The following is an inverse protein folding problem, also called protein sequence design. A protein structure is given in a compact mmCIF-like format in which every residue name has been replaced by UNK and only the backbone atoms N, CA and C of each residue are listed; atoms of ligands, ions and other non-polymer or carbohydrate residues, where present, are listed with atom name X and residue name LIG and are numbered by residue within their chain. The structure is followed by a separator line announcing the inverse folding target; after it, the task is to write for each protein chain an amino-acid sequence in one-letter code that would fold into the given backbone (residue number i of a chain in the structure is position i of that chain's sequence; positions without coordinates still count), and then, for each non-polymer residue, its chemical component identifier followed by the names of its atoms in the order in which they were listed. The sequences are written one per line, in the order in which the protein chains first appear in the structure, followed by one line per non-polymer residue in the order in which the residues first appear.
data_IF_431133800280
#
_entry.id   IF_431133800280
#
_cell.length_a   1.000
_cell.length_b   1.000
_cell.length_c   1.000
_cell.angle_alpha   90.00
_cell.angle_beta   90.00
_cell.angle_gamma   90.00
#
_symmetry.space_group_name_H-M   'P 1'
#
loop_
_entity.id
_entity.type
_entity.pdbx_description
1 polymer ?
#
# COMPACT_ATOMS: atom_id res chain seq x y z
N UNK A 1 -6.59 24.55 1.75
CA UNK A 1 -5.39 23.94 1.52
C UNK A 1 -5.18 22.67 2.77
N UNK A 2 -5.16 23.31 4.17
CA UNK A 2 -4.46 22.41 4.77
C UNK A 2 -5.20 20.95 5.23
N UNK A 3 -6.94 21.43 5.03
CA UNK A 3 -7.84 20.44 5.61
C UNK A 3 -7.51 18.90 4.54
N UNK A 4 -7.12 19.26 2.74
CA UNK A 4 -7.64 18.56 1.83
C UNK A 4 -6.18 18.22 2.04
N UNK A 5 -4.92 18.35 2.36
CA UNK A 5 -3.60 17.50 2.46
C UNK A 5 -3.88 16.53 3.62
N UNK A 6 -4.24 17.30 5.09
CA UNK A 6 -4.70 16.18 5.87
C UNK A 6 -5.30 14.85 5.69
N UNK A 7 -6.59 15.19 4.57
CA UNK A 7 -7.66 14.20 3.95
C UNK A 7 -6.71 13.00 2.66
N UNK A 8 -5.35 13.58 2.51
CA UNK A 8 -4.68 12.67 2.01
C UNK A 8 -3.67 12.16 2.61
N UNK A 9 -2.76 12.62 3.63
CA UNK A 9 -1.92 11.98 4.30
C UNK A 9 -2.17 10.78 5.35
N UNK A 10 -3.08 11.14 5.50
CA UNK A 10 -3.81 10.49 7.02
C UNK A 10 -4.34 9.12 6.79
N UNK A 11 -5.47 9.38 5.02
CA UNK A 11 -5.23 7.64 4.49
C UNK A 11 -3.82 6.70 4.51
N UNK A 12 -3.14 7.29 3.75
CA UNK A 12 -1.86 6.87 3.52
C UNK A 12 -1.79 6.23 4.31
N UNK A 13 -1.57 6.48 6.16
CA UNK A 13 -0.70 6.11 7.43
C UNK A 13 -1.83 4.85 7.50
N UNK A 14 -3.28 5.05 7.70
CA UNK A 14 -4.05 4.00 7.58
C UNK A 14 -3.59 2.51 6.89
N UNK A 15 -3.92 2.50 5.92
CA UNK A 15 -3.26 1.82 5.31
C UNK A 15 -2.21 1.06 4.98
N UNK A 16 -1.32 1.85 5.66
CA UNK A 16 -0.04 0.90 5.68
C UNK A 16 -0.28 0.28 7.39
N UNK A 17 -0.88 1.18 8.42
CA UNK A 17 -0.96 0.12 9.62
C UNK A 17 -1.77 -1.16 8.99
N UNK A 18 -3.03 -0.97 8.44
CA UNK A 18 -3.64 -2.59 7.75
C UNK A 18 -2.43 -3.52 6.99
N UNK A 19 -1.23 -2.39 6.26
CA UNK A 19 -0.64 -3.83 5.63
C UNK A 19 0.36 -4.22 6.84
N UNK A 20 0.67 -3.40 8.02
CA UNK A 20 1.08 -4.31 9.05
C UNK A 20 0.35 -5.11 9.54
N UNK A 21 -0.65 -4.73 10.23
CA UNK A 21 -1.72 -5.67 10.57
C UNK A 21 -1.69 -6.85 9.94
N UNK A 22 -1.88 -7.21 8.39
CA UNK A 22 -1.98 -8.38 8.15
C UNK A 22 -0.29 -9.18 7.76
N UNK A 23 0.44 -8.16 7.71
CA UNK A 23 1.83 -9.02 7.90
C UNK A 23 2.73 -9.59 8.89
N UNK A 24 1.91 -8.98 10.46
CA UNK A 24 2.88 -9.64 11.45
C UNK A 24 1.44 -9.82 12.23
N UNK A 25 0.42 -10.11 11.96
CA UNK A 25 -0.68 -10.21 12.78
C UNK A 25 -0.38 -11.88 13.14
N UNK A 26 0.13 -12.94 12.42
CA UNK A 26 0.49 -14.09 12.50
C UNK A 26 1.59 -14.31 13.73
N UNK A 27 2.48 -12.97 14.34
CA UNK A 27 3.90 -13.73 14.97
C UNK A 27 3.49 -12.66 16.30
N UNK A 28 2.32 -11.86 15.75
CA UNK A 28 2.17 -10.91 17.35
C UNK A 28 1.50 -11.69 18.52
N UNK A 29 2.60 -12.04 19.67
CA UNK A 29 2.31 -12.27 20.75
C UNK A 29 0.96 -12.41 21.38
N UNK A 30 0.21 -11.03 21.72
CA UNK A 30 -0.91 -11.12 21.89
C UNK A 30 -1.99 -10.84 20.91
N UNK A 31 -2.72 -11.76 20.20
CA UNK A 31 -3.25 -11.66 18.70
C UNK A 31 -4.53 -10.49 18.41
N UNK A 32 -5.14 -10.40 20.17
CA UNK A 32 -6.02 -9.17 20.25
C UNK A 32 -5.89 -7.95 20.33
N UNK A 33 -4.34 -7.37 20.98
CA UNK A 33 -4.04 -6.30 20.84
C UNK A 33 -3.35 -5.59 19.96
N UNK A 34 -2.94 -6.22 19.20
CA UNK A 34 -2.52 -5.29 17.88
C UNK A 34 -3.20 -4.65 16.96
N UNK A 35 -4.67 -4.93 16.88
CA UNK A 35 -5.76 -4.10 16.17
C UNK A 35 -6.33 -2.48 17.21
N UNK A 36 -6.25 -2.56 18.30
CA UNK A 36 -6.27 -1.62 19.27
C UNK A 36 -4.79 -0.92 19.27
N UNK A 37 -3.88 -1.40 19.82
CA UNK A 37 -2.57 -0.86 19.56
C UNK A 37 -2.54 -0.09 18.14
N UNK A 38 -2.64 -0.76 16.54
CA UNK A 38 -2.49 0.23 15.73
C UNK A 38 -3.58 1.39 15.64
N UNK A 39 -4.85 1.12 16.23
CA UNK A 39 -6.19 1.99 15.83
C UNK A 39 -5.48 3.13 16.68
N UNK A 40 -5.05 3.12 18.38
CA UNK A 40 -4.57 4.32 19.10
C UNK A 40 -3.25 4.35 18.64
N UNK A 41 -2.51 3.77 17.56
CA UNK A 41 -1.52 4.29 16.60
C UNK A 41 -2.40 5.59 15.80
N UNK A 42 -3.07 5.01 14.38
CA UNK A 42 -3.52 5.99 13.48
C UNK A 42 -4.23 7.11 14.54
N UNK A 43 -4.70 6.98 15.28
CA UNK A 43 -5.75 7.79 15.85
C UNK A 43 -4.68 9.29 16.39
N UNK A 44 -3.65 8.82 17.48
CA UNK A 44 -2.77 9.84 17.88
C UNK A 44 -1.77 10.13 16.95
N UNK A 45 -1.62 9.58 15.38
CA UNK A 45 -0.66 9.75 14.35
C UNK A 45 -1.97 11.41 13.97
N UNK A 46 -3.10 10.96 13.50
CA UNK A 46 -4.01 11.84 12.54
C UNK A 46 -4.12 13.73 13.73
N UNK A 47 -4.55 12.67 15.01
CA UNK A 47 -4.48 14.25 15.90
C UNK A 47 -2.87 14.99 15.94
N UNK A 48 -2.19 14.75 16.09
CA UNK A 48 -0.58 15.04 15.82
C UNK A 48 -0.81 16.14 14.78
N UNK A 49 -0.75 15.24 13.28
CA UNK A 49 -0.93 15.65 12.50
C UNK A 49 -1.73 17.49 11.90
N UNK A 50 -3.05 16.85 12.34
CA UNK A 50 -4.12 18.22 12.10
C UNK A 50 -3.36 19.18 12.81
N UNK A 51 -2.71 18.84 14.51
CA UNK A 51 -1.97 20.19 15.34
C UNK A 51 -0.50 20.66 14.74
N UNK A 52 0.01 19.81 14.39
CA UNK A 52 1.21 20.60 14.35
C UNK A 52 1.50 20.42 12.39
N UNK A 53 1.23 19.81 11.65
CA UNK A 53 0.81 20.16 10.27
C UNK A 53 2.56 19.81 9.85
N UNK A 54 3.02 18.79 10.13
CA UNK A 54 4.66 18.16 9.64
C UNK A 54 4.78 17.75 8.14
N UNK A 55 4.69 18.76 7.63
CA UNK A 55 4.80 18.36 5.83
C UNK A 55 6.47 16.98 5.75
N UNK A 56 7.20 17.32 5.98
CA UNK A 56 8.99 16.82 5.98
C UNK A 56 8.05 15.82 6.99
N UNK A 57 7.61 15.57 8.22
CA UNK A 57 7.66 14.78 9.00
C UNK A 57 6.83 13.38 8.67
N UNK A 58 5.73 13.97 8.15
CA UNK A 58 4.73 12.80 7.02
C UNK A 58 5.69 11.86 6.46
N UNK A 59 6.15 12.72 4.87
CA UNK A 59 7.01 11.73 4.37
C UNK A 59 7.91 11.16 4.68
N UNK A 60 8.90 11.52 6.13
CA UNK A 60 9.77 10.58 6.19
C UNK A 60 8.95 9.39 7.24
N UNK A 61 8.17 9.44 8.56
CA UNK A 61 7.49 8.86 8.77
C UNK A 61 6.67 7.59 7.85
N UNK A 62 6.00 8.00 7.05
CA UNK A 62 5.49 7.06 5.89
C UNK A 62 6.31 6.41 5.14
N UNK A 63 7.83 7.02 4.58
CA UNK A 63 8.64 6.26 4.11
C UNK A 63 9.16 4.97 5.20
N UNK A 64 9.15 5.20 6.13
CA UNK A 64 9.62 4.35 7.21
C UNK A 64 8.70 3.16 7.17
N UNK A 65 7.22 3.79 7.48
CA UNK A 65 6.40 2.36 7.76
C UNK A 65 6.35 2.02 6.09
N UNK A 66 6.61 2.33 5.33
CA UNK A 66 7.19 1.28 3.63
C UNK A 66 7.81 0.07 3.89
N UNK A 67 8.67 0.93 4.34
CA UNK A 67 10.47 -0.03 4.71
C UNK A 67 10.05 -0.79 5.87
N UNK A 68 8.97 -1.09 7.02
CA UNK A 68 9.16 -1.81 8.08
C UNK A 68 8.31 -2.41 7.38
N UNK A 69 6.87 -2.88 6.02
CA UNK A 69 6.16 -3.87 5.63
C UNK A 69 7.23 -4.57 4.22
N UNK A 70 8.20 -3.95 4.04
CA UNK A 70 9.01 -4.55 2.84
C UNK A 70 9.83 -5.96 3.39
N UNK A 71 10.26 -6.90 4.40
CA UNK A 71 11.03 -7.20 4.65
C UNK A 71 9.96 -8.71 4.78
N UNK A 72 8.77 -8.19 4.89
CA UNK A 72 7.36 -9.33 5.75
C UNK A 72 7.17 -9.59 4.58
N UNK A 73 6.85 -8.85 3.54
CA UNK A 73 6.19 -8.63 2.44
C UNK A 73 7.05 -9.70 1.34
N UNK A 74 8.05 -9.38 1.58
CA UNK A 74 9.19 -10.52 0.37
C UNK A 74 9.22 -11.76 0.73
N UNK A 75 8.98 -11.89 2.40
CA UNK A 75 9.13 -13.34 3.05
C UNK A 75 8.04 -13.89 2.47
N UNK A 76 6.42 -13.19 2.24
CA UNK A 76 5.53 -13.73 1.71
C UNK A 76 5.69 -13.91 0.56
N UNK A 77 6.12 -12.91 -0.68
CA UNK A 77 6.43 -13.33 -2.19
C UNK A 77 7.08 -14.80 -1.85
N UNK A 78 8.45 -14.76 -1.31
CA UNK A 78 8.87 -16.19 -1.52
C UNK A 78 7.89 -17.40 -1.09
N UNK A 79 7.37 -17.03 -0.25
CA UNK A 79 6.50 -18.58 0.47
C UNK A 79 5.32 -18.88 -0.66
N UNK A 80 4.70 -17.91 -1.15
CA UNK A 80 4.18 -18.00 -2.58
C UNK A 80 4.36 -18.71 -3.66
N UNK A 81 3.95 -19.64 -3.75
CA UNK A 81 4.11 -20.65 -5.11
C UNK A 81 3.10 -20.60 -6.16
N UNK A 82 1.64 -19.88 -6.13
CA UNK A 82 1.01 -18.94 -6.72
C UNK A 82 1.39 -18.49 -8.38
N UNK A 83 1.08 -18.39 -9.15
CA UNK A 83 2.01 -17.50 -10.19
C UNK A 83 1.18 -16.54 -10.80
N UNK A 84 0.09 -16.23 -10.16
CA UNK A 84 -0.88 -15.10 -10.31
C UNK A 84 -0.78 -14.00 -9.24
N UNK A 85 -0.67 -14.98 -8.24
CA UNK A 85 -0.13 -13.76 -6.88
C UNK A 85 0.93 -13.09 -6.87
N UNK A 86 2.11 -14.32 -7.42
CA UNK A 86 3.05 -13.35 -8.01
C UNK A 86 3.12 -12.14 -8.41
N UNK A 87 2.40 -12.40 -9.64
CA UNK A 87 2.40 -11.50 -10.86
C UNK A 87 1.71 -9.71 -9.95
N UNK A 88 1.00 -10.21 -8.76
CA UNK A 88 0.32 -9.08 -8.25
C UNK A 88 1.64 -8.42 -7.68
N UNK A 89 2.34 -9.15 -6.80
CA UNK A 89 3.26 -8.61 -5.97
C UNK A 89 4.33 -7.66 -7.21
N UNK A 90 4.79 -8.36 -8.44
CA UNK A 90 5.26 -7.91 -9.81
C UNK A 90 4.91 -6.51 -9.70
N UNK A 91 3.84 -6.37 -10.05
CA UNK A 91 2.87 -5.29 -10.54
C UNK A 91 2.80 -4.67 -9.87
N UNK A 92 3.12 -4.59 -8.06
CA UNK A 92 2.92 -3.65 -7.36
C UNK A 92 4.22 -2.85 -7.12
N UNK A 93 5.28 -3.96 -7.28
CA UNK A 93 6.78 -3.45 -7.38
C UNK A 93 6.98 -2.26 -8.75
N UNK A 94 6.72 -2.45 -9.45
CA UNK A 94 6.55 -2.06 -11.04
C UNK A 94 5.81 -0.72 -10.62
N UNK A 95 4.81 -0.57 -10.48
CA UNK A 95 4.17 0.26 -10.55
C UNK A 95 4.38 1.45 -9.24
N UNK A 96 4.97 0.97 -8.89
CA UNK A 96 5.70 1.82 -7.41
C UNK A 96 7.06 2.03 -8.09
N UNK A 97 7.67 1.68 -8.87
CA UNK A 97 8.61 2.72 -9.42
C UNK A 97 8.72 3.50 -10.39
N UNK A 98 7.31 3.32 -11.50
CA UNK A 98 7.20 4.14 -12.58
C UNK A 98 6.69 4.89 -11.95
N UNK A 99 5.76 4.90 -10.79
CA UNK A 99 4.99 6.05 -9.74
C UNK A 99 6.08 7.22 -9.76
N UNK A 100 7.00 6.71 -8.63
CA UNK A 100 8.11 7.27 -8.19
C UNK A 100 9.22 7.95 -9.08
N UNK A 101 9.23 7.26 -10.19
CA UNK A 101 10.24 7.66 -11.66
C UNK A 101 8.93 9.16 -12.01
N UNK A 102 7.97 8.81 -12.29
CA UNK A 102 7.40 10.34 -12.82
C UNK A 102 7.34 11.34 -11.47
N UNK A 103 6.95 10.94 -10.59
CA UNK A 103 6.70 12.42 -9.20
C UNK A 103 8.55 12.85 -9.05
N UNK A 104 9.23 12.00 -9.25
CA UNK A 104 10.95 12.57 -9.28
C UNK A 104 11.51 12.97 -10.33
N UNK A 105 10.83 12.79 -11.74
CA UNK A 105 11.41 13.71 -12.72
C UNK A 105 10.00 15.15 -12.65
N UNK A 106 8.74 14.87 -12.36
CA UNK A 106 8.01 16.42 -12.45
C UNK A 106 8.75 16.99 -11.07
N UNK A 107 9.10 16.55 -10.06
CA UNK A 107 10.14 17.45 -8.93
C UNK A 107 10.81 18.32 -9.40
N UNK A 108 12.11 17.09 -9.86
CA UNK A 108 13.32 17.83 -10.26
C UNK A 108 13.09 18.85 -11.54
N UNK A 109 12.43 18.40 -12.93
CA UNK A 109 12.40 18.96 -13.88
C UNK A 109 11.37 20.09 -14.31
N UNK A 110 10.45 20.56 -13.15
CA UNK A 110 9.41 21.21 -13.55
C UNK A 110 9.20 22.64 -14.34
N UNK A 111 10.33 23.36 -14.01
CA UNK A 111 10.52 24.24 -14.88
C UNK A 111 10.82 24.06 -16.40
N UNK A 112 11.70 22.75 -16.70
CA UNK A 112 11.70 22.85 -18.30
C UNK A 112 10.69 21.89 -18.89
N UNK A 113 9.78 21.09 -18.01
CA UNK A 113 8.68 20.38 -18.67
C UNK A 113 8.20 21.09 -18.93
N UNK A 114 7.55 22.17 -17.95
CA UNK A 114 6.31 23.51 -17.87
C UNK A 114 6.43 24.12 -18.58
N UNK A 115 7.42 24.19 -19.84
CA UNK A 115 7.43 24.88 -21.13
C UNK A 115 7.53 24.18 -22.33
N UNK A 116 7.45 22.89 -22.26
CA UNK A 116 6.94 21.90 -23.29
C UNK A 116 6.03 22.51 -23.66
N UNK A 117 5.54 22.12 -25.04
CA UNK A 117 4.11 21.95 -25.81
C UNK A 117 3.43 20.97 -25.02
N UNK A 118 3.97 20.18 -24.72
CA UNK A 118 2.59 19.14 -23.87
C UNK A 118 3.81 18.68 -22.64
N UNK A 119 2.86 19.16 -21.56
CA UNK A 119 3.21 18.81 -20.09
C UNK A 119 2.88 17.41 -19.84
N UNK A 120 2.81 16.42 -19.41
CA UNK A 120 3.06 15.16 -19.43
C UNK A 120 2.47 14.74 -17.81
N UNK A 121 2.04 16.14 -16.73
CA UNK A 121 1.95 16.06 -15.60
C UNK A 121 2.35 14.96 -14.36
N UNK A 122 3.28 14.47 -14.21
CA UNK A 122 3.94 13.92 -14.16
C UNK A 122 3.49 13.15 -12.53
N UNK A 123 2.83 15.02 -11.49
CA UNK A 123 2.43 14.36 -10.37
C UNK A 123 1.10 13.87 -10.39
N UNK A 124 0.20 13.78 -12.07
CA UNK A 124 -1.06 13.12 -12.13
C UNK A 124 -0.51 11.82 -12.46
N UNK A 125 0.42 11.17 -12.90
CA UNK A 125 0.55 9.87 -13.57
C UNK A 125 1.02 9.23 -12.20
N UNK A 126 1.76 9.78 -11.00
CA UNK A 126 2.29 9.44 -9.91
C UNK A 126 1.22 8.75 -9.07
N UNK A 127 -0.30 9.95 -9.66
CA UNK A 127 -1.37 9.47 -8.30
C UNK A 127 -2.23 8.25 -9.49
N UNK A 128 -2.50 8.03 -10.81
CA UNK A 128 -2.79 6.62 -11.56
C UNK A 128 -1.96 5.67 -10.56
N UNK A 129 -0.37 5.93 -10.88
CA UNK A 129 0.56 4.25 -10.70
C UNK A 129 0.44 3.94 -9.31
N UNK A 130 -0.07 5.25 -7.79
CA UNK A 130 0.05 4.62 -6.81
C UNK A 130 -1.37 4.47 -6.79
N UNK A 131 -2.61 4.58 -7.57
CA UNK A 131 -3.63 3.57 -7.17
C UNK A 131 -3.64 2.10 -7.58
N UNK A 132 -2.84 2.07 -9.23
CA UNK A 132 -2.51 0.91 -9.03
C UNK A 132 -1.36 0.15 -8.20
N UNK A 133 -0.82 0.83 -7.79
CA UNK A 133 0.22 -0.04 -6.69
C UNK A 133 -0.54 0.01 -5.45
N UNK A 134 -1.92 0.71 -4.84
CA UNK A 134 -2.59 0.27 -3.95
C UNK A 134 -4.01 -0.79 -4.05
N UNK A 135 -4.18 -1.01 -4.90
CA UNK A 135 -4.96 -1.99 -5.66
C UNK A 135 -3.98 -3.69 -6.09
N UNK A 136 -3.07 -3.57 -6.62
CA UNK A 136 -1.86 -4.57 -6.31
C UNK A 136 -1.61 -5.26 -4.74
N UNK A 137 -1.31 -3.91 -4.45
CA UNK A 137 -0.73 -4.80 -2.80
C UNK A 137 -1.67 -4.73 -2.12
N UNK A 138 -3.02 -4.38 -1.90
CA UNK A 138 -3.77 -5.13 -1.33
C UNK A 138 -4.42 -6.25 -1.75
N UNK A 139 -4.65 -6.50 -3.23
CA UNK A 139 -4.95 -7.98 -3.47
C UNK A 139 -3.74 -8.37 -3.28
N UNK A 140 -2.78 -8.76 -3.32
CA UNK A 140 -1.34 -9.44 -2.67
C UNK A 140 -1.34 -10.20 -1.41
N UNK A 141 -1.97 -8.80 -0.86
CA UNK A 141 -1.67 -9.10 1.43
C UNK A 141 -3.69 -9.87 1.19
N UNK A 142 -4.66 -9.57 0.66
CA UNK A 142 -5.57 -10.40 0.34
C UNK A 142 -5.30 -11.73 0.35
N UNK A 143 -4.57 -12.18 -0.29
CA UNK A 143 -3.91 -13.59 -0.92
C UNK A 143 -3.36 -14.18 -0.04
N UNK A 144 -2.45 -13.22 0.42
CA UNK A 144 -1.79 -13.86 1.93
C UNK A 144 -2.34 -14.37 2.87
N UNK A 145 -3.07 -13.25 3.41
CA UNK A 145 -3.82 -13.06 4.81
C UNK A 145 -4.81 -14.56 4.67
N UNK A 146 -5.28 -14.98 3.37
CA UNK A 146 -6.34 -15.53 3.45
C UNK A 146 -5.56 -17.39 3.84
N UNK A 147 -4.20 -17.14 2.88
CA UNK A 147 -3.58 -18.51 3.06
C UNK A 147 -3.21 -18.57 4.40
N UNK A 148 -2.40 -17.62 5.36
CA UNK A 148 -2.41 -17.71 7.15
C UNK A 148 -3.59 -18.36 7.97
N UNK A 149 -4.60 -17.78 7.07
CA UNK A 149 -5.86 -18.88 7.58
C UNK A 149 -6.60 -19.57 7.26
N UNK A 150 -5.46 -20.51 6.46
CA UNK A 150 -5.66 -22.00 6.13
C UNK A 150 -6.91 -21.85 4.89
N UNK A 151 -7.29 -20.92 4.73
CA UNK A 151 -7.87 -20.96 3.32
C UNK A 151 -7.29 -20.97 1.77
N UNK A 152 -8.30 -21.47 0.49
CA UNK A 152 -7.68 -21.88 -0.57
C UNK A 152 -8.03 -20.51 -1.39
N UNK A 153 -7.07 -19.52 -1.49
CA UNK A 153 -7.56 -18.04 -2.41
C UNK A 153 -6.96 -18.45 -3.46
N UNK A 154 -7.00 -17.83 -4.79
CA UNK A 154 -7.27 -17.93 -6.01
C UNK A 154 -7.42 -16.65 -6.58
N UNK A 155 -6.37 -15.88 -6.93
CA UNK A 155 -6.64 -15.09 -7.96
C UNK A 155 -7.03 -15.21 -9.73
N UNK A 156 -8.60 -14.49 -9.57
CA UNK A 156 -8.99 -14.79 -10.76
C UNK A 156 -9.03 -13.26 -11.79
N UNK A 157 -9.28 -13.15 -12.50
CA UNK A 157 -9.29 -11.88 -13.83
C UNK A 157 -11.23 -11.56 -14.23
N UNK A 158 -11.27 -10.52 -13.43
CA UNK A 158 -12.50 -9.98 -13.92
C UNK A 158 -12.45 -9.28 -15.27
N UNK A 159 -13.22 -9.69 -16.62
CA UNK A 159 -12.95 -9.22 -17.89
C UNK A 159 -11.34 -9.59 -18.37
N UNK A 160 -11.12 -10.37 -17.64
CA UNK A 160 -9.67 -11.18 -18.19
C UNK A 160 -8.31 -9.66 -18.17
N UNK A 161 -8.72 -8.85 -16.82
CA UNK A 161 -7.64 -7.66 -16.74
C UNK A 161 -7.85 -7.21 -15.33
N UNK A 162 -8.82 -7.31 -14.62
CA UNK A 162 -8.60 -6.84 -13.24
C UNK A 162 -8.72 -8.39 -12.30
N UNK A 163 -7.37 -7.97 -11.63
CA UNK A 163 -7.32 -9.73 -11.12
C UNK A 163 -7.88 -9.43 -9.32
N UNK A 164 -7.99 -10.13 -9.33
CA UNK A 164 -9.49 -10.15 -7.86
C UNK A 164 -9.34 -11.29 -6.91
N UNK A 165 -8.81 -11.73 -5.95
CA UNK A 165 -9.06 -12.24 -5.04
C UNK A 165 -10.30 -13.24 -4.49
N UNK A 166 -10.26 -14.66 -5.16
CA UNK A 166 -11.39 -15.30 -4.78
C UNK A 166 -10.98 -16.33 -3.65
N UNK A 167 -11.54 -15.85 -2.58
CA UNK A 167 -11.18 -16.79 -1.16
C UNK A 167 -12.64 -17.67 -1.19
N UNK A 168 -11.86 -19.51 -0.90
CA UNK A 168 -13.18 -20.24 -0.38
C UNK A 168 -12.13 -20.51 1.29
N UNK A 169 -13.84 -20.12 1.83
CA UNK A 169 -13.65 -20.95 3.37
C UNK A 169 -13.90 -21.79 3.71
N UNK A 170 -13.42 -22.73 4.49
CA UNK A 170 -13.31 -24.13 5.02
C UNK A 170 -14.92 -23.78 5.38
N UNK A 171 -16.00 -24.92 4.86
CA UNK A 171 -17.22 -25.23 5.96
C UNK A 171 -17.23 -25.07 7.37
N UNK A 172 -17.42 -24.30 7.93
CA UNK A 172 -17.57 -24.04 9.88
C UNK A 172 -17.71 -25.09 9.99
N UNK A 173 -16.95 -25.82 10.86
CA UNK A 173 -16.69 -27.18 11.69
C UNK A 173 -17.61 -26.38 13.23
#
# INVERSE_FOLDING_TARGET
MAWQQQGDETPMVWEMLLYIYILYSPDWHYRSTMPTFLFLYGALFAVAHSLVRFHIGFKVHYVLLCLLCVPRMYKYYILTEDRSAKRLAKLYVATLLVGSLCWLVDRLFCKDISRWYFNPQGHAMWHICMGFNSYFANAFLMYCRAQQRGWDPKVNYFLGIFAYVKIQKPKAQ
#
